data_IF_243836471308
#
_entry.id   IF_243836471308
#
_cell.length_a   1.000
_cell.length_b   1.000
_cell.length_c   1.000
_cell.angle_alpha   90.00
_cell.angle_beta   90.00
_cell.angle_gamma   90.00
#
_symmetry.space_group_name_H-M   'P 1'
#
loop_
_entity.id
_entity.type
_entity.pdbx_description
1 polymer ?
#
# COMPACT_ATOMS: atom_id res chain seq x y z
N UNK A 1 -22.73 -7.06 -4.42
CA UNK A 1 -22.71 -8.26 -3.11
C UNK A 1 -20.95 -8.82 -4.33
N UNK A 2 -19.80 -8.38 -3.76
CA UNK A 2 -18.55 -8.68 -4.24
C UNK A 2 -18.60 -9.75 -3.25
N UNK A 3 -18.48 -11.02 -3.80
CA UNK A 3 -17.84 -11.86 -2.73
C UNK A 3 -16.55 -12.43 -3.36
N UNK A 4 -15.74 -11.20 -1.87
CA UNK A 4 -14.41 -12.38 -1.72
C UNK A 4 -14.24 -12.79 -1.34
N UNK A 5 -14.00 -13.89 -1.52
CA UNK A 5 -13.14 -15.17 -1.06
C UNK A 5 -11.92 -14.75 -0.27
N UNK A 6 -12.60 -13.93 1.18
CA UNK A 6 -11.03 -13.94 2.22
C UNK A 6 -10.15 -14.90 2.48
N UNK A 7 -9.73 -15.44 1.39
CA UNK A 7 -8.76 -16.78 2.14
C UNK A 7 -8.45 -15.82 3.50
N UNK A 8 -8.48 -16.69 4.71
CA UNK A 8 -7.71 -15.91 6.19
C UNK A 8 -6.53 -16.37 5.90
N UNK A 9 -5.52 -15.50 5.44
CA UNK A 9 -4.01 -15.81 5.36
C UNK A 9 -3.73 -15.96 6.93
N UNK A 10 -2.53 -16.42 6.92
CA UNK A 10 -2.43 -16.97 8.54
C UNK A 10 -1.23 -15.50 8.99
N UNK A 11 -0.78 -14.80 8.07
CA UNK A 11 -0.12 -13.71 8.02
C UNK A 11 -1.19 -12.27 8.83
N UNK A 12 -2.39 -12.15 8.19
CA UNK A 12 -3.91 -11.75 8.39
C UNK A 12 -3.82 -11.94 9.70
N UNK A 13 -4.14 -13.13 10.23
CA UNK A 13 -4.38 -13.25 11.89
C UNK A 13 -3.08 -12.74 12.77
N UNK A 14 -2.30 -12.00 12.39
CA UNK A 14 -1.28 -11.78 13.09
C UNK A 14 -1.57 -10.16 13.92
N UNK A 15 -0.50 -9.74 14.63
CA UNK A 15 -0.89 -8.31 15.67
C UNK A 15 -0.82 -7.61 14.25
N UNK A 16 -2.28 -6.16 14.36
CA UNK A 16 -2.11 -5.23 13.49
C UNK A 16 -0.55 -4.65 13.24
N UNK A 17 0.52 -4.53 14.33
CA UNK A 17 1.22 -3.66 14.32
C UNK A 17 2.28 -4.47 13.34
N UNK A 18 2.54 -5.95 13.52
CA UNK A 18 3.21 -6.68 12.99
C UNK A 18 3.35 -6.53 11.01
N UNK A 19 1.90 -6.70 10.97
CA UNK A 19 1.50 -6.21 9.37
C UNK A 19 1.98 -5.17 8.85
N UNK A 20 1.70 -4.29 10.12
CA UNK A 20 2.08 -2.60 9.44
C UNK A 20 3.28 -2.27 9.45
N UNK A 21 4.40 -3.15 9.97
CA UNK A 21 5.71 -2.78 10.58
C UNK A 21 6.36 -3.66 9.34
N UNK A 22 5.99 -4.52 8.66
CA UNK A 22 6.82 -5.37 7.70
C UNK A 22 6.13 -4.39 6.75
N UNK A 23 5.03 -4.26 5.96
CA UNK A 23 4.32 -3.42 5.04
C UNK A 23 5.17 -2.08 5.05
N UNK A 24 5.78 -1.66 5.92
CA UNK A 24 6.29 0.03 6.36
C UNK A 24 7.39 0.26 5.85
N UNK A 25 8.47 -1.38 6.11
CA UNK A 25 9.27 -1.73 5.83
C UNK A 25 9.86 -2.13 4.40
N UNK A 26 9.12 -2.91 3.78
CA UNK A 26 8.95 -3.25 2.44
C UNK A 26 9.14 -2.29 1.52
N UNK A 27 7.87 -1.14 1.80
CA UNK A 27 7.69 -0.15 0.68
C UNK A 27 8.89 0.88 1.01
N UNK A 28 9.24 0.60 2.10
CA UNK A 28 9.97 1.83 2.49
C UNK A 28 11.54 1.63 2.00
N UNK A 29 12.06 0.29 2.07
CA UNK A 29 12.97 -0.57 1.16
C UNK A 29 12.52 -0.51 -0.33
N UNK A 30 11.62 -1.04 -0.77
CA UNK A 30 11.66 -0.65 -2.35
C UNK A 30 11.53 0.79 -3.22
N UNK A 31 10.87 1.73 -2.05
CA UNK A 31 10.93 3.32 -2.50
C UNK A 31 12.69 4.12 -2.42
N UNK A 32 13.71 3.56 -1.32
CA UNK A 32 14.68 4.10 -1.20
C UNK A 32 16.04 3.48 -1.68
N UNK A 33 16.06 2.09 -1.84
CA UNK A 33 16.74 1.32 -2.77
C UNK A 33 16.45 1.02 -4.04
N UNK A 34 17.36 1.36 -4.79
CA UNK A 34 17.26 1.21 -6.34
C UNK A 34 17.91 0.30 -7.26
N UNK A 35 18.21 -0.42 -6.33
CA UNK A 35 19.34 -1.58 -6.97
C UNK A 35 18.97 -2.76 -7.50
N UNK A 36 19.20 -2.59 -9.10
CA UNK A 36 18.22 -3.94 -9.79
C UNK A 36 18.04 -5.17 -9.13
N UNK A 37 18.93 -5.62 -8.04
CA UNK A 37 18.88 -7.15 -7.67
C UNK A 37 17.99 -6.77 -6.60
N UNK A 38 18.05 -5.83 -5.95
CA UNK A 38 17.13 -5.75 -4.87
C UNK A 38 15.46 -5.27 -5.36
N UNK A 39 15.62 -4.67 -6.34
CA UNK A 39 13.97 -4.66 -6.93
C UNK A 39 13.55 -6.10 -7.58
N UNK A 40 14.17 -6.87 -8.25
CA UNK A 40 14.00 -7.71 -8.51
C UNK A 40 13.88 -8.59 -7.89
N UNK A 41 14.18 -8.96 -6.07
CA UNK A 41 14.31 -10.10 -5.03
C UNK A 41 12.69 -9.25 -4.89
N UNK A 42 12.35 -8.20 -4.53
CA UNK A 42 10.88 -7.53 -4.35
C UNK A 42 9.65 -7.75 -5.29
N UNK A 43 10.33 -7.93 -6.76
CA UNK A 43 9.41 -8.03 -7.18
C UNK A 43 8.78 -9.24 -7.24
N UNK A 44 9.60 -10.30 -7.00
CA UNK A 44 9.43 -11.82 -7.40
C UNK A 44 8.67 -12.06 -5.97
N UNK A 45 8.66 -11.82 -4.86
CA UNK A 45 8.02 -12.12 -3.93
C UNK A 45 6.93 -11.27 -4.01
N UNK A 46 6.80 -9.79 -4.20
CA UNK A 46 5.10 -9.69 -4.71
C UNK A 46 3.95 -9.62 -5.33
N UNK A 47 5.02 -10.35 -6.37
CA UNK A 47 4.18 -11.09 -7.37
C UNK A 47 3.34 -12.67 -6.59
N UNK A 48 4.46 -13.35 -6.55
CA UNK A 48 4.14 -14.25 -5.89
C UNK A 48 3.03 -14.25 -4.33
N UNK A 49 3.11 -13.28 -3.44
CA UNK A 49 2.26 -12.89 -2.30
C UNK A 49 0.95 -12.60 -3.10
N UNK A 50 0.89 -11.64 -4.22
CA UNK A 50 -0.18 -11.12 -4.41
C UNK A 50 -1.01 -11.95 -5.31
N UNK A 51 -0.05 -13.03 -6.36
CA UNK A 51 -1.16 -14.49 -6.89
C UNK A 51 -1.60 -15.19 -5.62
N UNK A 52 -0.48 -15.48 -4.42
CA UNK A 52 -1.37 -16.04 -3.83
C UNK A 52 -2.65 -15.41 -2.96
N UNK A 53 -2.88 -14.35 -2.60
CA UNK A 53 -3.64 -13.52 -1.79
C UNK A 53 -5.24 -12.98 -2.69
N UNK A 54 -5.19 -12.87 -4.28
CA UNK A 54 -5.81 -12.44 -5.48
C UNK A 54 -6.38 -13.28 -5.98
N UNK A 55 -5.66 -14.39 -6.18
CA UNK A 55 -5.72 -15.45 -7.79
C UNK A 55 -4.75 -15.44 -8.36
N UNK A 56 -4.52 -15.82 -9.39
CA UNK A 56 -3.03 -15.78 -10.03
C UNK A 56 -3.96 -14.93 -11.87
N UNK A 57 -5.29 -15.23 -11.94
CA UNK A 57 -6.16 -14.28 -12.98
C UNK A 57 -6.63 -13.17 -12.48
N UNK A 58 -7.16 -12.60 -11.31
CA UNK A 58 -6.73 -11.49 -11.48
C UNK A 58 -5.99 -10.71 -11.21
N UNK A 59 -5.12 -10.82 -11.16
CA UNK A 59 -3.17 -10.36 -10.97
C UNK A 59 -2.75 -10.34 -12.14
N UNK A 60 -2.89 -11.24 -12.65
CA UNK A 60 -2.34 -11.42 -14.46
C UNK A 60 -3.04 -9.91 -15.00
N UNK A 61 -4.49 -10.10 -14.89
CA UNK A 61 -5.55 -8.89 -15.42
C UNK A 61 -4.99 -7.57 -15.13
N UNK A 62 -4.76 -7.59 -13.58
CA UNK A 62 -4.80 -6.17 -12.88
C UNK A 62 -3.26 -5.39 -13.96
N UNK A 63 -1.71 -6.73 -13.60
CA UNK A 63 -0.54 -6.11 -14.07
C UNK A 63 -0.82 -5.80 -15.42
N UNK A 64 -1.74 -6.17 -16.52
CA UNK A 64 -1.54 -6.52 -17.35
C UNK A 64 -2.63 -5.21 -18.16
N UNK A 65 -3.56 -4.43 -17.46
CA UNK A 65 -4.17 -3.64 -18.14
C UNK A 65 -3.50 -2.11 -17.00
N UNK A 66 -3.25 -2.46 -15.92
CA UNK A 66 -2.75 -0.87 -15.20
C UNK A 66 -1.43 -0.74 -15.13
N UNK A 67 -0.75 -2.16 -15.17
CA UNK A 67 0.56 -1.85 -14.09
C UNK A 67 1.91 -1.39 -15.25
N UNK A 68 1.47 -2.62 -16.66
CA UNK A 68 2.33 -2.27 -17.93
C UNK A 68 2.25 -1.50 -17.94
N UNK A 69 0.82 -0.56 -18.94
CA UNK A 69 1.14 0.81 -19.47
C UNK A 69 1.94 1.98 -18.38
N UNK A 70 1.53 1.41 -17.02
CA UNK A 70 2.00 2.93 -16.19
C UNK A 70 3.62 2.55 -16.24
N UNK A 71 4.02 1.46 -16.24
CA UNK A 71 5.41 1.50 -16.40
C UNK A 71 5.98 1.98 -17.91
N UNK A 72 5.31 1.93 -18.58
CA UNK A 72 5.65 1.85 -20.15
C UNK A 72 5.71 4.26 -20.23
N UNK A 73 4.64 4.21 -19.81
CA UNK A 73 4.49 5.87 -19.62
C UNK A 73 5.56 6.39 -18.70
N UNK A 74 6.04 6.02 -18.01
CA UNK A 74 7.37 6.03 -16.55
C UNK A 74 8.33 6.24 -17.77
N UNK A 75 8.82 4.77 -17.64
CA UNK A 75 9.72 4.83 -18.81
C UNK A 75 10.43 5.62 -20.14
N UNK A 76 9.32 6.13 -20.92
CA UNK A 76 8.93 6.83 -21.85
C UNK A 76 9.44 9.03 -21.41
N UNK A 77 8.55 8.92 -20.61
CA UNK A 77 8.45 10.55 -19.57
C UNK A 77 9.95 10.38 -19.03
N UNK A 78 10.33 10.23 -18.39
CA UNK A 78 11.61 10.33 -18.04
C UNK A 78 12.65 10.86 -18.73
N UNK A 79 13.29 10.44 -19.72
CA UNK A 79 13.97 10.74 -21.21
C UNK A 79 13.46 12.12 -21.82
N UNK A 80 11.86 12.39 -21.59
CA UNK A 80 11.46 13.44 -22.27
C UNK A 80 12.23 14.75 -20.99
N UNK A 81 12.46 14.58 -19.91
CA UNK A 81 11.82 15.26 -18.66
C UNK A 81 13.44 15.85 -18.10
N UNK A 82 14.34 14.46 -18.33
CA UNK A 82 15.50 14.04 -17.39
C UNK A 82 16.38 13.88 -18.62
N UNK A 83 17.42 15.09 -18.75
CA UNK A 83 18.47 15.19 -19.99
C UNK A 83 19.92 14.73 -19.34
N UNK A 84 20.17 13.85 -18.05
CA UNK A 84 21.19 14.04 -17.34
C UNK A 84 21.97 12.25 -17.64
N UNK A 85 22.97 12.48 -18.83
CA UNK A 85 23.93 10.98 -19.03
C UNK A 85 24.96 11.56 -20.00
N UNK A 86 25.92 10.61 -20.75
CA UNK A 86 26.96 10.82 -21.34
C UNK A 86 26.64 9.97 -22.76
N UNK A 87 25.70 9.10 -22.78
CA UNK A 87 25.96 8.54 -23.85
C UNK A 87 24.33 9.34 -24.56
N UNK A 88 24.69 9.69 -25.85
CA UNK A 88 23.47 10.64 -26.46
C UNK A 88 22.77 9.33 -27.30
N UNK A 89 21.66 8.66 -27.47
CA UNK A 89 21.34 8.33 -28.15
C UNK A 89 20.24 8.59 -29.40
N UNK A 90 19.51 9.71 -28.93
CA UNK A 90 18.57 10.41 -30.18
C UNK A 90 18.62 12.02 -29.99
N UNK A 91 18.61 12.87 -30.75
CA UNK A 91 18.46 14.49 -30.82
C UNK A 91 16.60 14.62 -31.54
N UNK A 92 16.45 15.00 -30.03
CA UNK A 92 14.72 15.16 -30.43
C UNK A 92 14.48 17.12 -30.93
N UNK A 93 14.70 17.19 -31.74
CA UNK A 93 14.52 18.59 -32.79
C UNK A 93 13.38 19.46 -32.42
N UNK A 94 12.69 18.97 -32.02
CA UNK A 94 11.26 19.51 -31.73
C UNK A 94 11.04 19.97 -30.03
N UNK A 95 12.13 19.73 -29.17
CA UNK A 95 12.86 20.20 -27.77
C UNK A 95 14.07 20.42 -27.59
N UNK A 96 14.84 20.17 -28.84
CA UNK A 96 16.45 20.58 -28.33
C UNK A 96 17.30 19.90 -27.68
N UNK A 97 16.43 18.78 -26.97
CA UNK A 97 17.47 17.95 -26.22
C UNK A 97 17.84 16.53 -26.73
N UNK A 98 18.87 16.10 -26.13
CA UNK A 98 19.45 14.76 -26.24
C UNK A 98 18.96 13.66 -25.07
N UNK A 99 18.20 12.16 -25.91
CA UNK A 99 17.42 11.85 -24.87
C UNK A 99 18.98 10.52 -25.00
N UNK A 100 19.04 10.44 -23.66
CA UNK A 100 20.50 9.93 -23.14
C UNK A 100 19.85 8.22 -22.90
N UNK A 101 21.02 7.54 -22.82
CA UNK A 101 21.04 6.05 -22.78
C UNK A 101 20.38 5.85 -20.97
N UNK A 102 21.14 6.39 -20.29
CA UNK A 102 21.51 6.74 -18.78
C UNK A 102 20.14 7.54 -18.40
N UNK A 103 19.16 8.02 -18.58
CA UNK A 103 17.42 8.62 -18.34
C UNK A 103 16.92 7.64 -18.78
N UNK A 104 16.87 6.64 -20.26
CA UNK A 104 16.30 5.52 -20.32
C UNK A 104 15.74 4.36 -19.37
N UNK A 105 17.49 4.05 -18.74
CA UNK A 105 17.64 3.14 -18.12
C UNK A 105 17.06 3.71 -16.39
N UNK A 106 17.13 4.75 -15.90
CA UNK A 106 16.73 5.45 -14.65
C UNK A 106 14.93 5.40 -14.94
N UNK A 107 14.53 5.71 -15.95
CA UNK A 107 13.54 5.77 -16.29
C UNK A 107 12.47 3.99 -16.34
N UNK A 108 13.22 2.93 -16.50
CA UNK A 108 12.85 1.44 -16.75
C UNK A 108 12.35 1.45 -14.86
N UNK A 109 13.71 1.72 -14.40
CA UNK A 109 14.02 1.66 -12.99
C UNK A 109 13.49 2.39 -11.87
N UNK A 110 12.33 3.66 -12.47
CA UNK A 110 11.50 4.01 -11.57
C UNK A 110 10.01 3.57 -11.98
N UNK A 111 9.77 3.30 -13.40
CA UNK A 111 8.62 2.41 -13.22
C UNK A 111 8.73 0.96 -12.97
N UNK A 112 9.38 0.45 -12.47
CA UNK A 112 9.93 -0.98 -12.26
C UNK A 112 9.59 -0.69 -10.88
N UNK A 113 10.18 0.27 -9.88
CA UNK A 113 9.70 0.61 -8.17
C UNK A 113 8.35 1.24 -8.44
N UNK A 114 7.76 1.77 -9.21
CA UNK A 114 6.12 2.01 -9.64
C UNK A 114 5.23 0.69 -9.53
N UNK A 115 5.87 -0.13 -10.23
CA UNK A 115 5.03 -1.49 -10.51
C UNK A 115 5.07 -2.18 -8.97
N UNK A 116 6.55 -2.06 -8.51
CA UNK A 116 6.82 -3.22 -7.33
C UNK A 116 5.81 -2.28 -6.21
N UNK A 117 5.72 -1.00 -6.22
CA UNK A 117 4.86 -0.88 -5.27
C UNK A 117 3.38 -0.30 -5.40
N UNK A 118 2.76 -0.86 -6.52
CA UNK A 118 1.60 -1.18 -6.59
C UNK A 118 0.78 -2.66 -6.04
N UNK A 119 2.12 -3.46 -6.95
CA UNK A 119 2.02 -4.99 -6.24
C UNK A 119 1.77 -4.96 -4.40
N UNK A 120 2.85 -4.45 -3.91
CA UNK A 120 2.55 -4.39 -2.24
C UNK A 120 1.15 -3.94 -1.65
N UNK A 121 0.84 -2.48 -2.28
CA UNK A 121 -0.24 -2.15 -2.36
C UNK A 121 -1.47 -2.49 -2.12
N UNK A 122 -1.32 -3.57 -3.22
CA UNK A 122 -2.62 -4.24 -3.05
C UNK A 122 -2.59 -5.70 -2.39
N UNK A 123 -1.25 -5.72 -1.55
CA UNK A 123 -1.29 -6.54 -0.87
C UNK A 123 -1.77 -6.50 0.60
N UNK A 124 -1.44 -5.36 0.52
CA UNK A 124 -1.42 -4.02 2.10
C UNK A 124 -3.26 -4.29 1.92
N UNK A 125 -3.79 -3.59 1.01
CA UNK A 125 -4.95 -3.65 1.06
C UNK A 125 -5.78 -4.46 1.66
N UNK A 126 -5.10 -5.72 0.97
CA UNK A 126 -6.00 -6.79 1.30
C UNK A 126 -6.18 -7.06 2.97
N UNK A 127 -4.76 -7.39 3.58
CA UNK A 127 -4.24 -7.76 4.62
C UNK A 127 -4.92 -6.85 5.77
N UNK A 128 -4.73 -5.31 5.62
CA UNK A 128 -4.91 -4.11 6.65
C UNK A 128 -6.04 -3.91 6.35
N UNK A 129 -7.24 -4.26 7.16
CA UNK A 129 -8.60 -4.28 7.02
C UNK A 129 -8.39 -2.39 7.91
N UNK A 130 -9.93 -1.71 7.39
CA UNK A 130 -10.22 -0.58 8.59
C UNK A 130 -10.06 -1.13 9.70
N UNK A 131 -10.63 -1.96 10.59
CA UNK A 131 -10.49 -2.29 12.02
C UNK A 131 -8.99 -2.67 12.51
N UNK A 132 -8.19 -2.91 11.66
CA UNK A 132 -6.32 -3.17 12.34
C UNK A 132 -6.03 -1.90 12.21
N UNK A 133 -6.44 -0.83 11.45
CA UNK A 133 -6.30 0.17 11.06
C UNK A 133 -6.48 1.09 11.90
N UNK A 134 -7.80 1.58 12.79
CA UNK A 134 -8.04 1.93 13.47
C UNK A 134 -7.76 1.55 14.95
N UNK A 135 -7.27 -0.26 15.28
CA UNK A 135 -6.69 -0.36 16.24
C UNK A 135 -5.18 0.39 16.50
N UNK A 136 -4.44 0.12 15.60
CA UNK A 136 -3.03 0.92 15.36
C UNK A 136 -3.10 2.60 15.74
N UNK A 137 -3.99 2.96 15.39
CA UNK A 137 -4.01 4.57 15.57
C UNK A 137 -4.85 5.09 16.58
N UNK A 138 -5.07 4.39 17.43
CA UNK A 138 -6.60 4.09 18.69
C UNK A 138 -5.49 4.00 19.61
N UNK A 139 -4.60 3.45 19.73
CA UNK A 139 -3.71 3.67 20.83
C UNK A 139 -2.89 5.25 20.99
N UNK A 140 -2.69 5.50 19.63
CA UNK A 140 -1.89 7.02 19.49
C UNK A 140 -2.73 8.31 20.30
N UNK A 141 -4.23 8.05 19.48
CA UNK A 141 -4.96 9.08 19.31
C UNK A 141 -6.03 8.67 19.74
N UNK A 142 -6.88 8.01 21.04
CA UNK A 142 -7.69 7.71 21.17
C UNK A 142 -9.29 8.21 20.78
N UNK A 143 -9.29 9.32 21.02
CA UNK A 143 -10.50 10.00 20.07
C UNK A 143 -10.83 10.16 18.89
N UNK A 144 -9.80 10.15 18.20
CA UNK A 144 -9.86 9.96 16.62
C UNK A 144 -10.43 8.51 16.42
N UNK A 145 -9.73 7.30 16.65
CA UNK A 145 -10.07 5.95 16.59
C UNK A 145 -11.35 5.74 16.94
N UNK A 146 -12.24 6.36 18.33
CA UNK A 146 -13.28 6.02 18.31
C UNK A 146 -14.11 6.85 17.47
N UNK A 147 -14.08 8.13 16.83
CA UNK A 147 -14.83 8.74 15.68
C UNK A 147 -14.51 7.95 14.48
N UNK A 148 -13.34 7.35 14.04
CA UNK A 148 -13.23 6.91 12.80
C UNK A 148 -14.22 5.39 13.22
N UNK A 149 -14.24 4.41 14.21
CA UNK A 149 -14.55 3.52 14.09
C UNK A 149 -16.28 3.90 13.96
N UNK A 150 -17.29 4.71 15.22
CA UNK A 150 -18.02 4.94 14.72
C UNK A 150 -18.57 5.40 13.20
N UNK A 151 -18.02 6.42 12.27
CA UNK A 151 -18.13 7.19 11.26
C UNK A 151 -18.44 5.47 10.15
N UNK A 152 -17.43 4.75 10.50
CA UNK A 152 -17.17 3.59 9.71
C UNK A 152 -18.07 2.66 9.90
N UNK A 153 -19.06 2.52 10.91
CA UNK A 153 -20.07 1.81 11.59
C UNK A 153 -21.49 2.15 10.65
N UNK A 154 -21.10 4.06 10.60
CA UNK A 154 -22.53 4.98 9.94
C UNK A 154 -22.54 4.95 8.33
N UNK A 155 -21.08 4.27 7.85
CA UNK A 155 -21.40 4.26 6.28
C UNK A 155 -22.43 3.30 5.73
N UNK A 156 -22.46 1.90 6.33
CA UNK A 156 -23.56 1.05 5.46
C UNK A 156 -24.76 1.23 6.41
N UNK A 157 -25.07 2.08 7.50
CA UNK A 157 -26.34 2.59 8.06
C UNK A 157 -26.99 3.59 7.29
N UNK A 158 -25.85 4.65 6.79
CA UNK A 158 -25.97 5.53 5.75
C UNK A 158 -26.83 5.19 4.44
N UNK A 159 -25.83 4.26 3.91
CA UNK A 159 -26.43 3.24 2.86
C UNK A 159 -27.71 3.09 2.87
N UNK A 160 -28.11 2.49 3.48
CA UNK A 160 -29.46 1.72 3.81
C UNK A 160 -30.75 2.58 3.80
N UNK A 161 -30.12 3.91 4.85
CA UNK A 161 -31.28 4.90 5.03
C UNK A 161 -31.23 5.94 3.46
N UNK A 162 -30.47 6.12 2.41
CA UNK A 162 -30.31 6.60 1.29
C UNK A 162 -31.81 5.71 0.13
N UNK A 163 -31.47 4.44 0.49
CA UNK A 163 -32.04 3.82 -0.12
C UNK A 163 -33.67 3.60 0.01
N UNK A 164 -33.86 3.94 1.38
CA UNK A 164 -34.88 3.98 2.21
C UNK A 164 -36.09 5.42 1.33
N UNK A 165 -35.08 6.42 1.66
CA UNK A 165 -35.62 8.05 1.18
C UNK A 165 -35.48 8.12 -0.45
N UNK A 166 -35.08 7.36 -1.10
CA UNK A 166 -35.05 7.31 -2.13
C UNK A 166 -35.99 6.53 -2.56
N UNK A 167 -36.35 5.95 -2.27
CA UNK A 167 -37.74 4.73 -2.67
C UNK A 167 -39.16 5.61 -2.01
N UNK A 168 -38.68 6.54 -0.83
CA UNK A 168 -39.95 7.28 -0.77
C UNK A 168 -40.09 8.65 -1.64
N UNK A 169 -39.00 9.07 -1.91
CA UNK A 169 -39.30 10.13 -3.16
C UNK A 169 -39.53 9.75 -4.31
N UNK A 170 -39.47 8.40 -4.97
CA UNK A 170 -39.88 7.76 -5.98
C UNK A 170 -41.62 7.74 -5.77
N UNK A 171 -42.06 7.48 -4.20
CA UNK A 171 -43.51 7.26 -4.59
C UNK A 171 -44.08 8.93 -4.44
N UNK A 172 -43.01 9.98 -4.57
CA UNK A 172 -44.02 11.30 -4.58
C UNK A 172 -43.72 11.76 -6.42
N UNK A 173 -43.28 11.22 -6.89
CA UNK A 173 -42.71 10.89 -7.89
C UNK A 173 -41.32 12.24 -8.30
N UNK A 174 -40.58 12.33 -7.15
CA UNK A 174 -39.69 13.11 -7.31
C UNK A 174 -38.30 11.90 -7.87
N UNK A 175 -38.20 11.20 -8.80
CA UNK A 175 -37.27 10.00 -9.13
C UNK A 175 -36.25 10.84 -9.82
N UNK A 176 -34.63 10.73 -9.24
CA UNK A 176 -33.11 11.01 -9.87
C UNK A 176 -33.30 10.38 -11.14
N UNK A 177 -34.00 9.13 -11.48
CA UNK A 177 -33.39 8.39 -12.81
C UNK A 177 -34.27 9.30 -14.09
N UNK A 178 -35.22 9.90 -13.21
CA UNK A 178 -36.40 10.70 -14.43
C UNK A 178 -35.98 12.27 -14.65
N UNK A 179 -35.88 12.71 -15.86
CA UNK A 179 -35.86 14.32 -15.91
C UNK A 179 -34.33 14.55 -16.37
N UNK A 180 -34.81 16.19 -17.05
CA UNK A 180 -33.61 17.29 -17.31
C UNK A 180 -32.56 16.86 -16.19
N UNK A 181 -31.14 17.01 -16.81
CA UNK A 181 -30.04 16.94 -15.62
C UNK A 181 -30.28 17.89 -14.67
N UNK A 182 -30.64 19.24 -14.52
CA UNK A 182 -31.06 19.99 -13.22
C UNK A 182 -31.91 19.46 -12.57
N UNK A 183 -32.77 18.77 -13.08
CA UNK A 183 -34.20 18.60 -12.05
C UNK A 183 -33.72 17.09 -11.50
N UNK A 184 -32.41 16.57 -11.95
CA UNK A 184 -31.95 15.36 -11.02
C UNK A 184 -30.95 15.48 -10.34
N UNK A 185 -30.37 16.49 -10.09
CA UNK A 185 -29.50 17.33 -9.16
C UNK A 185 -30.40 17.79 -7.89
N UNK A 186 -31.41 18.71 -8.63
CA UNK A 186 -32.18 19.09 -7.75
C UNK A 186 -32.66 17.93 -6.76
N UNK A 187 -33.35 16.95 -7.27
CA UNK A 187 -33.74 16.10 -6.59
C UNK A 187 -33.13 15.58 -5.13
N UNK A 188 -31.90 14.82 -6.20
CA UNK A 188 -30.25 14.61 -5.34
C UNK A 188 -30.12 15.68 -4.23
N UNK A 189 -30.35 16.81 -4.61
CA UNK A 189 -29.91 17.41 -3.11
C UNK A 189 -31.04 17.54 -2.22
N UNK A 190 -32.38 17.18 -2.84
CA UNK A 190 -33.12 17.13 -1.64
C UNK A 190 -32.78 15.70 -1.07
N UNK A 191 -32.79 14.70 -1.48
CA UNK A 191 -32.24 13.15 -0.70
C UNK A 191 -30.70 13.62 0.14
N UNK A 192 -30.24 14.52 0.05
CA UNK A 192 -28.64 14.62 1.02
C UNK A 192 -29.19 15.51 1.65
N UNK A 193 -30.29 16.85 1.78
CA UNK A 193 -30.79 17.39 2.92
C UNK A 193 -31.41 16.63 3.85
N UNK A 194 -32.30 15.42 3.56
CA UNK A 194 -33.36 14.77 4.22
C UNK A 194 -32.21 13.91 5.05
N UNK A 195 -31.36 13.40 4.18
CA UNK A 195 -30.32 12.38 4.75
C UNK A 195 -29.39 12.99 5.87
N UNK A 196 -29.24 14.32 5.83
CA UNK A 196 -27.82 15.07 7.10
C UNK A 196 -29.48 15.23 7.85
N UNK A 197 -30.26 15.69 7.97
CA UNK A 197 -31.47 15.80 9.07
C UNK A 197 -31.52 14.81 9.81
N UNK A 198 -31.86 13.67 9.32
CA UNK A 198 -31.88 12.18 9.90
C UNK A 198 -30.59 12.20 10.51
N UNK A 199 -29.06 12.41 9.78
CA UNK A 199 -27.90 12.35 10.53
C UNK A 199 -28.03 13.14 11.56
N UNK A 200 -28.25 14.19 12.26
CA UNK A 200 -27.91 14.90 12.94
C UNK A 200 -29.15 14.73 13.99
N UNK A 201 -30.38 13.99 13.61
CA UNK A 201 -31.12 13.74 15.03
C UNK A 201 -30.51 12.19 15.53
N UNK A 202 -30.20 11.40 14.72
CA UNK A 202 -29.29 10.15 14.74
C UNK A 202 -28.14 10.20 15.95
N UNK A 203 -27.29 11.16 15.09
CA UNK A 203 -26.01 11.47 16.30
C UNK A 203 -26.38 12.31 17.91
N UNK A 204 -27.57 13.03 17.92
CA UNK A 204 -28.14 13.40 19.17
C UNK A 204 -28.17 12.17 19.95
N UNK A 205 -29.13 11.31 19.46
CA UNK A 205 -29.62 10.24 20.13
C UNK A 205 -28.63 9.42 20.26
N UNK A 206 -27.63 9.02 20.12
CA UNK A 206 -26.43 8.18 20.13
C UNK A 206 -25.63 8.92 20.77
N UNK A 207 -25.38 10.03 21.11
CA UNK A 207 -24.77 10.66 22.11
C UNK A 207 -25.15 10.71 23.42
N UNK A 208 -26.42 10.65 23.44
CA UNK A 208 -27.39 10.72 25.06
C UNK A 208 -27.16 9.11 25.32
N UNK A 209 -27.40 8.26 24.20
CA UNK A 209 -27.29 7.31 24.79
C UNK A 209 -25.95 6.29 25.05
N UNK A 210 -25.13 7.40 24.52
CA UNK A 210 -23.08 7.16 25.35
C UNK A 210 -23.37 7.55 26.64
N UNK A 211 -23.96 9.05 26.97
CA UNK A 211 -23.43 9.74 27.99
C UNK A 211 -24.36 8.26 29.09
N UNK A 212 -25.78 8.10 28.75
CA UNK A 212 -25.79 7.21 30.21
C UNK A 212 -25.28 6.00 30.27
N UNK A 213 -24.85 5.61 29.09
CA UNK A 213 -23.92 4.12 29.62
C UNK A 213 -22.20 4.74 30.00
N UNK A 214 -22.27 5.85 30.87
CA UNK A 214 -21.01 6.03 31.09
C UNK A 214 -19.90 6.56 30.55
N UNK A 215 -20.46 6.88 28.68
CA UNK A 215 -19.29 7.62 27.90
C UNK A 215 -18.49 8.81 28.64
N UNK A 216 -16.92 9.07 29.08
CA UNK A 216 -16.17 10.01 29.14
C UNK A 216 -15.53 9.72 30.56
N UNK A 217 -16.38 8.99 31.64
CA UNK A 217 -16.14 8.55 32.88
C UNK A 217 -14.43 8.50 32.64
N UNK A 218 -14.01 8.72 34.15
CA UNK A 218 -12.11 8.44 34.34
C UNK A 218 -12.77 6.94 34.40
N UNK A 219 -11.23 6.34 34.36
CA UNK A 219 -10.94 4.79 34.23
C UNK A 219 -11.50 4.15 33.63
N UNK A 220 -12.09 4.63 32.25
CA UNK A 220 -12.46 3.71 31.08
C UNK A 220 -11.18 2.83 30.52
N UNK A 221 -11.41 1.50 30.60
CA UNK A 221 -10.70 0.81 28.95
C UNK A 221 -11.12 0.38 28.32
N UNK A 222 -10.64 0.41 27.29
CA UNK A 222 -11.06 0.19 25.87
C UNK A 222 -10.78 -1.56 25.61
N UNK A 223 -11.97 -2.24 25.25
CA UNK A 223 -11.53 -3.70 24.42
C UNK A 223 -10.72 -3.80 23.61
N UNK A 224 -9.49 -4.58 23.45
CA UNK A 224 -9.03 -4.74 22.17
C UNK A 224 -9.35 -6.12 22.45
N UNK A 225 -9.52 -6.28 20.78
CA UNK A 225 -9.80 -7.97 20.41
C UNK A 225 -8.49 -8.47 20.13
N UNK A 226 -7.40 -7.37 19.69
CA UNK A 226 -6.20 -7.92 19.10
C UNK A 226 -4.78 -8.14 20.78
N UNK A 227 -4.29 -9.52 20.98
CA UNK A 227 -3.41 -9.70 22.01
C UNK A 227 -2.15 -10.35 21.20
N UNK A 228 -1.03 -9.63 21.80
CA UNK A 228 -0.25 -10.35 21.21
C UNK A 228 0.35 -11.61 21.63
N UNK A 229 0.68 -12.51 20.94
CA UNK A 229 1.07 -14.04 21.34
C UNK A 229 2.45 -13.94 21.12
N UNK A 230 2.52 -15.28 21.94
CA UNK A 230 4.56 -15.86 21.21
C UNK A 230 4.75 -16.26 20.31
N UNK A 231 4.03 -16.67 19.71
CA UNK A 231 4.46 -16.23 17.82
C UNK A 231 4.72 -15.22 16.94
N UNK A 232 3.78 -13.87 17.60
CA UNK A 232 3.69 -12.93 17.03
C UNK A 232 4.89 -12.13 17.46
N UNK A 233 5.44 -12.52 18.93
CA UNK A 233 6.73 -11.50 19.47
C UNK A 233 7.90 -12.13 18.55
N UNK A 234 7.83 -13.25 18.75
CA UNK A 234 9.10 -14.30 17.77
C UNK A 234 9.03 -13.58 15.79
N UNK A 235 8.39 -13.73 15.57
CA UNK A 235 7.86 -13.22 13.89
C UNK A 235 8.48 -11.84 14.31
N UNK A 236 8.19 -10.92 15.25
CA UNK A 236 8.64 -9.78 15.11
C UNK A 236 10.05 -8.88 15.36
N UNK A 237 10.31 -10.09 16.26
CA UNK A 237 11.96 -10.16 16.33
C UNK A 237 12.84 -10.52 15.08
N UNK A 238 12.43 -11.88 14.48
CA UNK A 238 13.08 -11.69 13.29
C UNK A 238 13.15 -11.08 12.06
N UNK A 239 11.53 -10.27 12.16
CA UNK A 239 11.10 -8.95 10.72
C UNK A 239 12.02 -8.06 11.52
N UNK A 240 12.47 -7.40 12.67
CA UNK A 240 13.04 -6.30 12.84
C UNK A 240 14.52 -6.59 12.84
N UNK A 241 15.37 -8.02 13.29
CA UNK A 241 16.42 -8.40 12.99
C UNK A 241 16.70 -8.28 11.47
N UNK A 242 15.99 -8.89 10.47
CA UNK A 242 16.34 -9.01 8.86
C UNK A 242 16.05 -7.76 8.61
N UNK A 243 15.37 -6.69 8.67
CA UNK A 243 15.29 -5.12 8.46
C UNK A 243 16.44 -4.31 9.04
N UNK A 244 16.97 -4.72 10.65
CA UNK A 244 18.51 -4.09 10.86
C UNK A 244 19.35 -4.36 10.25
N UNK A 245 19.71 -5.34 9.90
CA UNK A 245 20.82 -6.06 9.17
C UNK A 245 20.94 -5.59 7.60
N UNK A 246 19.45 -5.14 7.03
CA UNK A 246 19.42 -4.90 5.54
C UNK A 246 19.56 -3.56 5.49
N UNK A 247 18.91 -2.59 6.62
CA UNK A 247 19.51 -1.22 6.99
C UNK A 247 21.04 -0.95 6.92
N UNK A 248 21.51 -1.43 7.94
CA UNK A 248 22.93 -1.54 7.80
C UNK A 248 23.57 -1.60 6.69
N UNK A 249 23.91 -2.99 6.03
CA UNK A 249 24.24 -2.97 4.89
C UNK A 249 24.26 -2.32 3.90
N UNK A 250 22.76 -1.59 3.54
CA UNK A 250 22.15 -0.46 2.42
C UNK A 250 23.33 0.67 3.30
N UNK A 251 23.38 1.22 4.40
CA UNK A 251 23.78 2.06 5.33
C UNK A 251 25.33 2.30 4.56
N UNK A 252 26.01 1.20 4.51
CA UNK A 252 27.52 0.81 4.29
C UNK A 252 27.79 0.84 2.74
N UNK A 253 26.18 0.83 2.26
CA UNK A 253 26.49 0.87 0.10
C UNK A 253 26.55 -0.15 -0.41
N UNK A 254 26.27 -1.18 0.40
CA UNK A 254 25.70 -2.96 0.12
C UNK A 254 24.57 -2.72 -1.38
N UNK A 255 24.05 -1.50 -1.04
CA UNK A 255 22.85 -1.51 -2.25
C UNK A 255 22.80 -0.02 -3.17
N UNK A 256 23.90 0.50 -3.21
CA UNK A 256 24.34 1.48 -3.69
C UNK A 256 23.91 1.55 -5.40
N UNK A 257 23.06 2.23 -5.87
CA UNK A 257 23.07 2.20 -7.73
C UNK A 257 22.78 3.90 -7.58
N UNK A 258 23.39 3.85 -8.55
CA UNK A 258 23.76 5.70 -9.41
C UNK A 258 23.60 5.56 -10.75
N UNK A 259 22.58 5.92 -11.34
CA UNK A 259 21.97 6.09 -12.81
C UNK A 259 22.56 7.57 -13.58
N UNK A 260 22.70 8.26 -12.84
CA UNK A 260 22.92 10.04 -13.16
C UNK A 260 24.77 9.94 -12.83
N UNK A 261 25.67 10.57 -13.50
CA UNK A 261 26.03 11.02 -14.90
C UNK A 261 26.18 9.37 -15.70
N UNK A 262 26.83 8.66 -14.66
CA UNK A 262 27.32 7.27 -15.44
C UNK A 262 26.41 6.21 -14.08
N UNK A 263 26.31 4.51 -15.24
CA UNK A 263 25.51 3.53 -14.28
C UNK A 263 26.73 3.06 -13.51
N UNK A 264 26.37 3.26 -12.00
CA UNK A 264 27.47 2.56 -11.14
C UNK A 264 26.63 1.43 -10.37
N UNK A 265 26.84 0.79 -10.61
CA UNK A 265 26.02 -0.34 -9.43
C UNK A 265 26.88 -0.84 -8.39
N UNK A 266 26.85 -1.02 -6.97
CA UNK A 266 27.51 -1.53 -5.99
C UNK A 266 27.77 -3.19 -6.04
N UNK A 267 28.89 -3.29 -6.13
CA UNK A 267 28.85 -5.50 -6.27
C UNK A 267 28.78 -6.08 -7.84
N UNK A 268 28.34 -5.03 -8.89
CA UNK A 268 28.70 -5.38 -10.45
C UNK A 268 29.10 -4.31 -10.83
N UNK A 269 30.37 -4.52 -11.72
CA UNK A 269 31.03 -3.54 -12.20
C UNK A 269 30.92 -4.06 -13.92
N UNK A 270 29.80 -3.45 -14.77
CA UNK A 270 29.42 -3.42 -15.81
C UNK A 270 29.69 -2.62 -16.63
N UNK A 271 29.93 -1.07 -16.27
CA UNK A 271 30.86 -0.36 -17.30
C UNK A 271 31.24 0.32 -16.14
N UNK A 272 33.34 1.20 -15.48
CA UNK A 272 33.45 2.20 -15.30
C UNK A 272 34.26 1.59 -13.27
N UNK A 273 34.89 2.26 -13.49
CA UNK A 273 35.84 2.16 -12.26
C UNK A 273 35.26 2.27 -10.91
N UNK A 274 35.02 1.66 -9.95
CA UNK A 274 34.36 1.39 -8.69
C UNK A 274 34.28 2.87 -7.91
N UNK A 275 33.76 3.11 -7.47
CA UNK A 275 33.80 4.63 -6.46
C UNK A 275 34.22 4.00 -5.32
N UNK A 276 35.10 4.99 -4.28
CA UNK A 276 36.00 4.40 -3.40
C UNK A 276 35.48 3.52 -2.39
N UNK A 277 33.64 3.70 -2.25
CA UNK A 277 33.64 3.20 -1.17
C UNK A 277 32.92 1.28 -1.54
N UNK A 278 33.85 0.49 -1.72
CA UNK A 278 33.97 -0.46 -1.51
C UNK A 278 33.20 -1.37 -0.86
N UNK A 279 31.98 -1.42 -0.66
CA UNK A 279 31.35 -2.38 0.01
C UNK A 279 32.01 -3.70 0.23
N UNK A 280 32.43 -4.01 1.52
CA UNK A 280 32.74 -5.46 1.20
C UNK A 280 31.86 -6.70 0.70
N UNK A 281 32.70 -7.52 -0.17
CA UNK A 281 31.66 -8.45 -0.73
C UNK A 281 30.84 -8.88 0.01
N UNK A 282 31.01 -9.54 1.00
CA UNK A 282 30.70 -10.64 1.91
C UNK A 282 29.36 -9.71 2.57
N UNK A 283 29.66 -8.31 2.91
CA UNK A 283 28.67 -7.65 3.57
C UNK A 283 27.24 -7.45 2.39
N UNK A 284 27.33 -7.07 1.22
CA UNK A 284 26.59 -7.29 0.38
C UNK A 284 25.82 -8.64 0.13
N UNK A 285 26.90 -9.39 -0.37
CA UNK A 285 25.86 -10.78 0.25
C UNK A 285 24.77 -10.87 0.88
N UNK A 286 25.43 -10.52 2.02
CA UNK A 286 24.78 -11.00 3.83
C UNK A 286 23.24 -10.04 3.61
N UNK A 287 23.39 -8.78 3.14
CA UNK A 287 21.77 -7.62 2.72
C UNK A 287 21.34 -8.46 1.59
N UNK A 288 22.16 -8.30 0.53
CA UNK A 288 20.71 -9.61 -0.37
C UNK A 288 20.11 -10.37 0.23
N UNK A 289 20.87 -11.09 0.82
CA UNK A 289 19.90 -12.56 1.33
C UNK A 289 19.34 -12.04 2.04
N UNK A 290 19.75 -11.32 3.47
CA UNK A 290 18.45 -10.78 4.46
C UNK A 290 17.05 -10.48 4.24
N UNK A 291 17.63 -9.23 2.88
CA UNK A 291 16.57 -8.69 2.19
C UNK A 291 15.61 -9.68 1.70
N UNK A 292 16.30 -10.95 1.03
CA UNK A 292 15.40 -11.79 0.32
C UNK A 292 14.83 -12.47 0.94
N UNK A 293 14.79 -13.00 2.21
CA UNK A 293 14.34 -13.97 3.80
C UNK A 293 13.63 -13.02 4.18
N UNK A 294 13.80 -11.64 3.95
CA UNK A 294 12.67 -10.71 4.72
C UNK A 294 11.49 -10.26 3.80
N UNK A 295 11.60 -10.62 2.64
CA UNK A 295 10.64 -10.63 1.23
C UNK A 295 9.43 -11.96 1.61
N UNK A 296 10.64 -13.09 1.64
CA UNK A 296 10.03 -14.52 1.46
C UNK A 296 9.82 -15.17 2.96
N UNK A 297 9.68 -14.48 3.54
CA UNK A 297 9.22 -14.86 5.12
C UNK A 297 7.85 -14.99 5.05
N UNK A 298 7.16 -14.26 4.52
CA UNK A 298 5.43 -13.96 4.64
C UNK A 298 5.26 -15.61 3.67
N UNK A 299 5.24 -15.69 2.64
CA UNK A 299 5.54 -16.45 1.61
C UNK A 299 5.29 -18.07 2.86
N UNK A 300 6.81 -18.31 3.40
CA UNK A 300 6.62 -19.16 3.92
C UNK A 300 5.69 -19.65 4.87
N UNK A 301 5.76 -18.37 5.36
CA UNK A 301 4.64 -18.68 6.93
C UNK A 301 3.39 -18.83 6.84
N UNK A 302 2.79 -18.71 5.46
CA UNK A 302 1.31 -18.62 5.16
C UNK A 302 1.05 -19.95 4.42
N UNK A 303 2.63 -20.60 3.67
CA UNK A 303 2.46 -21.71 3.02
C UNK A 303 2.38 -22.96 4.32
N UNK A 304 3.76 -22.63 5.10
CA UNK A 304 3.39 -24.05 6.47
C UNK A 304 2.27 -23.81 7.46
N UNK A 305 1.61 -22.97 7.01
CA UNK A 305 0.56 -23.00 8.04
C UNK A 305 -0.58 -23.37 7.30
N UNK A 306 -0.95 -23.53 6.05
CA UNK A 306 -1.76 -23.71 5.41
C UNK A 306 -1.77 -25.34 4.75
N UNK A 307 -0.39 -25.70 4.92
CA UNK A 307 -0.34 -27.71 5.42
C UNK A 307 -1.33 -28.28 6.41
N UNK A 308 -2.21 -28.97 5.72
CA UNK A 308 -3.53 -29.89 6.30
C UNK A 308 -2.39 -30.41 7.91
#
# INVERSE_FOLDING_TARGET
MWGISIMTDAFSRCHPILNFFYFAVVLGFTMFIQHPVFLAVSFIAATAYSMWLNGVGKILKINFLLTIPSLLIVALLNPMFNHYGVTPLLYIESSGNWVTLEALVYGIVLGCVLFIMILWFSCYNQIMTSDKFIYLFGRIIPAMSLMLSMALRFVPHFIAQLKVIRNGQKCVGMDVSNGKWFKKVRYALNMVSILVTWALENAIETADSMKSRGYGLRGRTAFSIYRFNRRDKLLGGILAVLSLVSAYGCYHGAAFAQYNPRILLAGFTIFGRVPRQSCHPVLAVITFISFGIFCFLLLYWTWVKNLP
#
